data_IF_446781919098
#
_entry.id   IF_446781919098
#
_cell.length_a   1.000
_cell.length_b   1.000
_cell.length_c   1.000
_cell.angle_alpha   90.00
_cell.angle_beta   90.00
_cell.angle_gamma   90.00
#
_symmetry.space_group_name_H-M   'P 1'
#
loop_
_entity.id
_entity.type
_entity.pdbx_description
1 polymer ?
#
# COMPACT_ATOMS: atom_id res chain seq x y z
N UNK A 1 2.26 -5.15 14.28
CA UNK A 1 2.24 -5.71 13.34
C UNK A 1 3.53 -5.60 12.24
N UNK A 2 3.97 -6.86 11.50
CA UNK A 2 5.03 -6.47 10.86
C UNK A 2 4.77 -6.54 9.66
N UNK A 3 6.05 -5.67 9.09
CA UNK A 3 6.40 -5.28 7.64
C UNK A 3 7.61 -6.13 7.22
N UNK A 4 7.46 -6.11 6.20
CA UNK A 4 8.77 -6.71 5.44
C UNK A 4 8.74 -5.84 3.01
N UNK A 5 9.78 -5.65 3.34
CA UNK A 5 10.31 -5.30 1.87
C UNK A 5 11.26 -5.78 1.10
N UNK A 6 11.27 -5.61 -0.22
CA UNK A 6 12.51 -5.47 -0.75
C UNK A 6 13.40 -4.07 -0.62
N UNK A 7 14.46 -4.27 -0.33
CA UNK A 7 15.17 -2.66 0.06
C UNK A 7 15.34 -2.20 -1.36
N UNK A 8 15.71 -2.45 -2.54
CA UNK A 8 15.97 -2.28 -3.53
C UNK A 8 14.78 -1.77 -4.32
N UNK A 9 13.76 -2.69 -4.21
CA UNK A 9 12.47 -1.92 -4.46
C UNK A 9 12.15 -0.48 -3.99
N UNK A 10 12.12 -0.49 -2.44
CA UNK A 10 11.54 0.63 -1.72
C UNK A 10 12.67 1.70 -1.94
N UNK A 11 13.83 1.97 -2.53
CA UNK A 11 14.23 3.24 -2.91
C UNK A 11 13.71 3.19 -4.29
N UNK A 12 13.58 2.71 -5.05
CA UNK A 12 13.07 2.36 -6.29
C UNK A 12 11.59 3.26 -6.56
N UNK A 13 11.03 3.26 -5.27
CA UNK A 13 10.08 3.31 -4.43
C UNK A 13 9.71 5.14 -3.75
N UNK A 14 10.83 5.13 -3.78
CA UNK A 14 10.99 6.55 -3.28
C UNK A 14 11.47 7.38 -4.00
N UNK A 15 12.60 7.43 -5.07
CA UNK A 15 12.88 8.00 -6.16
C UNK A 15 11.36 8.51 -7.09
N UNK A 16 10.61 6.93 -7.69
CA UNK A 16 9.54 7.34 -8.57
C UNK A 16 8.21 7.61 -8.19
N UNK A 17 7.91 7.60 -6.54
CA UNK A 17 6.28 8.40 -6.52
C UNK A 17 6.84 9.45 -4.80
N UNK A 18 8.03 9.62 -4.20
CA UNK A 18 7.98 10.69 -3.36
C UNK A 18 7.96 9.75 -1.98
N UNK A 19 7.17 8.54 -1.96
CA UNK A 19 7.46 7.63 -0.21
C UNK A 19 7.76 6.42 -0.60
N UNK A 20 8.38 6.02 0.49
CA UNK A 20 9.15 4.71 0.54
C UNK A 20 8.15 3.59 1.48
N UNK A 21 8.42 2.68 1.30
CA UNK A 21 7.75 1.32 1.79
C UNK A 21 7.62 1.52 3.83
N UNK A 22 8.95 2.37 4.31
CA UNK A 22 8.56 2.65 6.07
C UNK A 22 7.73 3.78 6.03
N UNK A 23 7.84 4.77 5.56
CA UNK A 23 6.42 5.79 5.37
C UNK A 23 5.22 5.19 4.98
N UNK A 24 5.06 4.43 4.27
CA UNK A 24 3.70 3.82 4.07
C UNK A 24 3.15 2.93 5.12
N UNK A 25 4.00 2.25 5.96
CA UNK A 25 3.70 1.43 7.25
C UNK A 25 2.43 2.15 7.95
N UNK A 26 2.12 4.40 8.15
CA UNK A 26 1.57 5.26 8.29
C UNK A 26 -0.09 4.62 7.40
N UNK A 27 -0.05 4.21 6.52
CA UNK A 27 -1.66 3.68 6.17
C UNK A 27 -2.43 2.64 6.73
N UNK A 28 -1.30 1.89 7.54
CA UNK A 28 -2.13 0.62 8.57
C UNK A 28 -2.40 1.75 10.53
N UNK A 29 -2.08 2.77 9.96
CA UNK A 29 -2.55 3.99 11.65
C UNK A 29 -4.24 4.57 10.74
N UNK A 30 -4.61 4.29 9.32
CA UNK A 30 -5.67 5.13 9.28
C UNK A 30 -6.69 4.07 9.61
N UNK A 31 -8.39 4.15 10.31
CA UNK A 31 -9.44 3.64 10.79
C UNK A 31 -10.05 3.18 9.35
N UNK A 32 -9.68 3.66 8.42
CA UNK A 32 -10.61 3.83 7.45
C UNK A 32 -9.96 2.82 5.96
N UNK A 33 -8.92 2.65 6.17
CA UNK A 33 -8.10 2.04 5.13
C UNK A 33 -8.75 0.26 5.08
N UNK A 34 -8.99 0.81 3.68
CA UNK A 34 -9.74 -0.68 2.92
C UNK A 34 -8.78 -1.29 2.23
N UNK A 35 -9.26 -2.76 2.18
CA UNK A 35 -8.43 -3.85 1.22
C UNK A 35 -9.36 -4.62 0.11
N UNK A 36 -8.53 -4.25 -0.76
CA UNK A 36 -9.57 -4.75 -2.38
C UNK A 36 -8.51 -6.04 -2.77
N UNK A 37 -9.05 -7.41 -2.77
CA UNK A 37 -8.25 -8.16 -3.57
C UNK A 37 -8.14 -7.89 -4.89
N UNK A 38 -6.70 -8.45 -5.12
CA UNK A 38 -6.20 -7.98 -6.73
C UNK A 38 -6.03 -9.55 -7.55
N UNK A 39 -6.94 -9.69 -8.57
CA UNK A 39 -5.98 -11.15 -9.65
C UNK A 39 -5.01 -11.13 -9.51
N UNK A 40 -4.49 -12.02 -9.23
CA UNK A 40 -3.40 -12.78 -9.80
C UNK A 40 -2.90 -13.86 -9.77
N UNK A 41 -2.14 -14.33 -10.85
CA UNK A 41 -1.54 -15.63 -10.88
C UNK A 41 -0.91 -16.74 -9.67
N UNK A 42 0.35 -15.56 -8.99
CA UNK A 42 0.96 -16.21 -7.94
C UNK A 42 0.31 -16.09 -6.41
N UNK A 43 0.82 -15.58 -5.87
CA UNK A 43 0.16 -15.10 -4.34
C UNK A 43 -0.77 -14.17 -4.66
N UNK A 44 -1.68 -14.43 -3.40
CA UNK A 44 -2.83 -13.56 -3.47
C UNK A 44 -2.43 -12.12 -3.27
N UNK A 45 -2.71 -11.02 -3.53
CA UNK A 45 -2.19 -9.96 -3.67
C UNK A 45 -3.71 -9.05 -3.09
N UNK A 46 -3.47 -7.24 -2.22
CA UNK A 46 -4.25 -7.03 -1.87
C UNK A 46 -3.71 -5.44 -2.59
N UNK A 47 -5.11 -4.46 -3.14
CA UNK A 47 -4.25 -3.36 -3.29
C UNK A 47 -5.46 -3.02 -1.94
N UNK A 48 -4.72 -1.86 -1.21
CA UNK A 48 -4.92 -1.22 0.47
C UNK A 48 -4.92 0.53 -0.36
N UNK A 49 -6.07 0.99 0.19
CA UNK A 49 -6.24 2.65 0.19
C UNK A 49 -6.27 3.49 1.32
N UNK A 50 -5.73 4.19 1.70
CA UNK A 50 -5.45 5.24 2.54
C UNK A 50 -5.17 6.45 2.69
N UNK A 51 -4.93 7.12 3.84
CA UNK A 51 -4.32 7.97 3.94
C UNK A 51 -3.46 8.71 4.78
N UNK A 52 -2.58 9.00 4.33
CA UNK A 52 -1.11 9.51 4.83
C UNK A 52 -1.17 11.08 5.37
N UNK A 53 -1.30 12.05 6.02
CA UNK A 53 -1.59 13.22 6.41
C UNK A 53 -2.39 13.93 5.65
N UNK A 54 -3.88 13.89 5.35
CA UNK A 54 -4.67 14.00 4.14
C UNK A 54 -4.53 13.84 2.74
N UNK A 55 -3.52 13.15 2.74
CA UNK A 55 -3.09 12.23 1.15
C UNK A 55 -3.64 11.30 0.74
N UNK A 56 -3.94 10.70 -0.31
CA UNK A 56 -4.77 9.55 -0.30
C UNK A 56 -3.14 8.34 -1.05
N UNK A 57 -3.22 7.53 -0.61
CA UNK A 57 -2.50 6.94 -1.05
C UNK A 57 -3.06 4.99 -0.99
N UNK A 58 -1.97 4.67 -2.25
CA UNK A 58 -2.43 3.24 -2.89
C UNK A 58 -1.61 2.37 -2.65
N UNK A 59 -1.27 0.75 -2.07
CA UNK A 59 -0.15 0.15 -1.99
C UNK A 59 -0.61 -1.32 -2.73
N UNK A 60 0.17 -1.96 -3.25
CA UNK A 60 -0.32 -3.47 -3.56
C UNK A 60 0.56 -4.31 -2.18
N UNK A 61 0.01 -5.23 -1.78
CA UNK A 61 0.62 -6.00 -0.39
C UNK A 61 0.19 -7.39 -1.04
N UNK A 62 0.93 -7.75 -0.21
CA UNK A 62 0.49 -9.14 0.10
C UNK A 62 0.60 -9.93 1.49
N UNK A 63 -0.17 -10.94 1.88
CA UNK A 63 0.61 -11.71 3.74
C UNK A 63 1.17 -12.60 3.53
N UNK A 64 2.44 -12.56 4.09
CA UNK A 64 3.25 -13.80 4.11
C UNK A 64 3.16 -14.09 5.94
N UNK A 65 2.56 -15.24 6.32
CA UNK A 65 2.40 -15.91 7.61
C UNK A 65 1.96 -14.59 8.40
N UNK A 66 2.66 -13.80 9.35
CA UNK A 66 2.22 -13.01 10.22
C UNK A 66 2.76 -11.58 9.55
N UNK A 67 3.32 -11.52 8.60
CA UNK A 67 3.85 -9.92 8.12
C UNK A 67 2.81 -9.73 6.20
N UNK A 68 2.77 -8.31 6.52
CA UNK A 68 2.64 -7.45 5.83
C UNK A 68 3.76 -7.34 4.69
N UNK A 69 3.87 -8.18 3.58
CA UNK A 69 5.10 -7.39 2.57
C UNK A 69 4.58 -6.22 1.48
N UNK A 70 5.05 -5.31 1.51
CA UNK A 70 4.76 -4.05 0.80
C UNK A 70 5.27 -3.91 -0.74
N UNK A 71 4.96 -3.95 -1.71
CA UNK A 71 5.37 -4.26 -3.02
C UNK A 71 5.96 -2.89 -3.59
N UNK A 72 4.64 -2.04 -3.81
CA UNK A 72 4.54 -1.29 -4.20
C UNK A 72 3.53 0.00 -3.60
N UNK A 73 3.89 1.52 -3.40
CA UNK A 73 3.01 2.35 -3.00
C UNK A 73 2.94 3.67 -4.09
N UNK A 74 1.99 4.11 -3.93
CA UNK A 74 1.55 5.41 -5.53
C UNK A 74 0.80 5.98 -4.65
N UNK A 75 0.64 7.45 -5.08
CA UNK A 75 -1.22 8.55 -4.74
C UNK A 75 -1.78 8.23 -5.59
N UNK A 76 -2.70 7.61 -4.77
CA UNK A 76 -3.69 7.41 -5.45
C UNK A 76 -4.71 7.76 -6.88
N UNK A 77 -5.47 7.06 -7.58
CA UNK A 77 -6.30 7.44 -8.70
C UNK A 77 -7.18 7.73 -8.17
N UNK A 78 -7.94 8.96 -9.02
CA UNK A 78 -9.61 8.95 -8.65
C UNK A 78 -10.22 8.27 -8.43
N UNK A 79 -9.77 7.32 -9.54
CA UNK A 79 -11.24 6.40 -9.17
C UNK A 79 -10.67 5.32 -7.67
N UNK A 80 -9.80 5.08 -6.96
CA UNK A 80 -9.60 4.94 -5.70
C UNK A 80 -9.64 5.88 -4.48
N UNK A 81 -9.74 6.66 -4.83
CA UNK A 81 -10.22 8.13 -3.73
C UNK A 81 -11.60 7.72 -4.11
N UNK A 82 -12.33 7.98 -4.86
CA UNK A 82 -13.45 7.68 -5.27
C UNK A 82 -14.33 6.37 -4.16
N UNK A 83 -13.89 5.44 -4.04
CA UNK A 83 -13.93 4.20 -3.64
C UNK A 83 -13.51 4.19 -2.32
N UNK A 84 -12.71 4.80 -1.56
CA UNK A 84 -12.22 5.11 -0.21
C UNK A 84 -13.39 6.33 0.11
N UNK A 85 -13.49 7.43 -0.11
CA UNK A 85 -14.36 8.36 -0.11
C UNK A 85 -16.23 7.80 0.36
N UNK A 86 -15.98 6.91 -0.58
CA UNK A 86 -17.34 6.27 -0.36
C UNK A 86 -18.51 6.06 -0.95
#
# INVERSE_FOLDING_TARGET
MEFEFNHKKNEINKKKHGIDFIEAQALWEDPDLIEIPIKTHDEPRLLVIGRISGKHYSGVITYRRERIRIISVRRSRQEEVDIYEG
#
